data_IF_588678296897
#
_entry.id   IF_588678296897
#
_cell.length_a   1.000
_cell.length_b   1.000
_cell.length_c   1.000
_cell.angle_alpha   90.00
_cell.angle_beta   90.00
_cell.angle_gamma   90.00
#
_symmetry.space_group_name_H-M   'P 1'
#
loop_
_entity.id
_entity.type
_entity.pdbx_description
1 polymer ?
#
# COMPACT_ATOMS: atom_id res chain seq x y z
N UNK A 1 8.34 -16.67 2.60
CA UNK A 1 8.79 -14.96 2.20
C UNK A 1 9.61 -14.41 2.84
N UNK A 2 10.58 -14.90 3.98
CA UNK A 2 11.41 -14.32 4.57
C UNK A 2 12.96 -14.56 3.91
N UNK A 3 12.96 -15.20 4.34
CA UNK A 3 14.52 -15.79 3.50
C UNK A 3 14.72 -15.87 2.44
N UNK A 4 14.40 -16.08 0.90
CA UNK A 4 14.40 -15.85 -0.27
C UNK A 4 14.87 -14.41 -0.30
N UNK A 5 13.58 -13.15 0.40
CA UNK A 5 13.36 -12.18 0.03
C UNK A 5 14.83 -11.47 1.13
N UNK A 6 15.27 -11.64 1.92
CA UNK A 6 16.19 -11.56 2.49
C UNK A 6 17.61 -11.40 1.71
N UNK A 7 17.47 -12.73 1.19
CA UNK A 7 19.06 -13.13 0.33
C UNK A 7 18.51 -12.11 -0.95
N UNK A 8 17.73 -11.83 -1.72
CA UNK A 8 17.93 -10.70 -2.86
C UNK A 8 18.19 -9.86 -2.25
N UNK A 9 17.98 -8.83 -1.00
CA UNK A 9 18.04 -7.87 -0.66
C UNK A 9 19.45 -7.56 -0.47
N UNK A 10 19.94 -8.91 0.43
CA UNK A 10 21.59 -8.79 0.85
C UNK A 10 22.59 -9.17 -0.57
N UNK A 11 21.92 -9.79 -2.07
CA UNK A 11 22.99 -9.83 -3.31
C UNK A 11 22.22 -8.61 -3.76
N UNK A 12 21.14 -7.93 -3.60
CA UNK A 12 21.30 -5.75 -4.08
C UNK A 12 21.97 -5.36 -3.81
N UNK A 13 22.18 -4.88 -2.29
CA UNK A 13 23.32 -4.10 -1.34
C UNK A 13 24.80 -4.62 -2.53
N UNK A 14 25.12 -5.72 -2.02
CA UNK A 14 26.05 -6.26 -2.32
C UNK A 14 26.85 -6.17 -4.11
N UNK A 15 25.64 -6.04 -5.08
CA UNK A 15 25.87 -5.81 -6.03
C UNK A 15 26.15 -3.78 -6.40
N UNK A 16 25.48 -2.95 -5.64
CA UNK A 16 25.33 -1.86 -5.34
C UNK A 16 26.64 -1.44 -4.75
N UNK A 17 27.29 -2.26 -3.79
CA UNK A 17 28.63 -1.80 -3.10
C UNK A 17 30.04 -1.87 -4.05
N UNK A 18 29.56 -3.57 -4.75
CA UNK A 18 30.48 -3.41 -6.15
C UNK A 18 30.74 -2.73 -7.11
N UNK A 19 29.82 -2.06 -7.55
CA UNK A 19 29.19 -0.77 -8.79
C UNK A 19 30.08 0.17 -8.20
N UNK A 20 29.44 0.59 -6.52
CA UNK A 20 29.91 1.97 -5.94
C UNK A 20 31.45 1.91 -6.25
N UNK A 21 32.38 0.62 -6.02
CA UNK A 21 33.81 0.35 -5.65
C UNK A 21 34.37 0.39 -7.35
N UNK A 22 34.08 -0.43 -7.96
CA UNK A 22 34.35 -0.50 -9.63
C UNK A 22 34.69 0.75 -9.86
N UNK A 23 33.50 1.72 -9.79
CA UNK A 23 32.90 3.32 -10.39
C UNK A 23 33.96 4.24 -9.76
N UNK A 24 34.59 3.94 -8.77
CA UNK A 24 34.63 5.45 -7.33
C UNK A 24 35.64 6.55 -8.01
N UNK A 25 36.14 6.16 -9.31
CA UNK A 25 37.30 7.11 -10.32
C UNK A 25 36.32 7.87 -11.12
N UNK A 26 35.12 6.80 -11.84
CA UNK A 26 34.77 7.07 -12.75
C UNK A 26 33.76 8.61 -12.61
N UNK A 27 34.23 9.38 -13.46
CA UNK A 27 33.71 11.24 -13.63
C UNK A 27 32.88 11.72 -14.90
N UNK A 28 31.77 11.91 -14.71
CA UNK A 28 30.95 12.84 -15.79
C UNK A 28 31.02 14.04 -16.14
N UNK A 29 32.30 14.15 -17.10
CA UNK A 29 31.97 15.64 -17.65
C UNK A 29 31.09 16.65 -17.87
N UNK A 30 29.99 16.37 -18.02
CA UNK A 30 29.09 17.21 -18.16
C UNK A 30 27.18 16.57 -17.46
N UNK A 31 26.76 16.79 -16.86
CA UNK A 31 25.44 16.53 -16.34
C UNK A 31 24.21 17.84 -16.58
N UNK A 32 23.24 17.86 -17.76
CA UNK A 32 22.11 18.51 -17.48
C UNK A 32 21.16 18.61 -16.74
N UNK A 33 20.97 19.37 -15.92
CA UNK A 33 19.56 19.19 -14.79
C UNK A 33 18.64 20.12 -15.43
N UNK A 34 18.64 20.28 -16.55
CA UNK A 34 17.35 21.34 -17.27
C UNK A 34 17.75 22.55 -17.31
N UNK A 35 17.88 23.11 -15.80
CA UNK A 35 17.76 24.10 -15.86
C UNK A 35 19.65 25.21 -15.06
N UNK A 36 20.34 23.73 -15.09
CA UNK A 36 21.89 23.93 -14.72
C UNK A 36 22.36 23.09 -15.05
N UNK A 37 24.05 23.19 -15.42
CA UNK A 37 24.91 22.21 -15.96
C UNK A 37 25.89 21.34 -14.90
N UNK A 38 26.01 20.51 -14.58
CA UNK A 38 27.10 20.38 -13.06
C UNK A 38 28.51 19.77 -13.79
N UNK A 39 29.34 19.98 -13.95
CA UNK A 39 30.66 19.36 -14.39
C UNK A 39 31.28 18.53 -13.35
N UNK A 40 32.19 17.75 -13.86
CA UNK A 40 33.36 16.81 -13.25
C UNK A 40 32.94 15.82 -11.83
N UNK A 41 30.92 15.55 -12.20
CA UNK A 41 30.57 14.75 -11.17
C UNK A 41 30.67 13.20 -11.30
N UNK A 42 30.83 12.87 -9.68
CA UNK A 42 31.16 11.24 -9.65
C UNK A 42 30.02 10.56 -9.79
N UNK A 43 30.19 9.50 -11.00
CA UNK A 43 29.18 8.30 -11.63
C UNK A 43 28.07 8.17 -10.35
N UNK A 44 29.56 7.40 -8.86
CA UNK A 44 28.46 6.65 -7.77
C UNK A 44 27.80 7.73 -7.06
N UNK A 45 27.98 9.45 -7.04
CA UNK A 45 27.06 9.61 -6.62
C UNK A 45 26.23 10.27 -7.34
N UNK A 46 25.70 10.66 -8.69
CA UNK A 46 24.66 10.49 -9.34
C UNK A 46 23.83 9.26 -9.01
N UNK A 47 24.12 8.03 -9.44
CA UNK A 47 23.53 6.68 -9.22
C UNK A 47 23.07 7.10 -7.79
N UNK A 48 23.73 7.54 -6.74
CA UNK A 48 22.75 7.34 -5.09
C UNK A 48 21.84 8.67 -5.27
N UNK A 49 21.78 9.87 -6.12
CA UNK A 49 21.14 10.24 -5.28
C UNK A 49 19.76 10.57 -6.60
N UNK A 50 19.95 9.41 -7.73
CA UNK A 50 19.22 9.45 -8.52
C UNK A 50 18.23 8.06 -7.77
N UNK A 51 18.50 7.10 -6.98
CA UNK A 51 18.22 6.16 -6.81
C UNK A 51 17.06 6.77 -5.59
N UNK A 52 17.54 7.54 -4.65
CA UNK A 52 17.00 8.34 -2.89
C UNK A 52 15.73 8.79 -4.08
N UNK A 53 15.92 9.84 -4.87
CA UNK A 53 14.80 10.47 -5.30
C UNK A 53 13.82 9.68 -5.89
N UNK A 54 14.36 8.66 -7.08
CA UNK A 54 13.63 7.56 -6.98
C UNK A 54 12.46 6.45 -5.71
N UNK A 55 13.89 6.32 -4.78
CA UNK A 55 12.86 5.75 -3.54
C UNK A 55 11.93 6.97 -2.51
N UNK A 56 12.09 7.76 -3.12
CA UNK A 56 11.40 9.16 -2.12
C UNK A 56 9.87 9.15 -2.77
N UNK A 57 10.23 9.38 -4.11
CA UNK A 57 8.80 8.91 -4.93
C UNK A 57 8.21 7.96 -4.52
N UNK A 58 8.34 6.69 -4.97
CA UNK A 58 7.87 5.52 -4.67
C UNK A 58 7.68 4.97 -2.90
N UNK A 59 8.17 5.41 -2.13
CA UNK A 59 7.87 5.93 -0.94
C UNK A 59 6.45 7.32 -0.13
N UNK A 60 6.43 7.63 -0.79
CA UNK A 60 5.40 8.93 -1.03
C UNK A 60 4.10 8.47 -1.84
N UNK A 61 4.29 7.53 -3.03
CA UNK A 61 3.33 7.36 -3.38
C UNK A 61 2.60 5.72 -3.40
N UNK A 62 3.54 4.73 -1.88
CA UNK A 62 2.60 3.96 -1.64
C UNK A 62 2.12 4.18 -0.44
N UNK A 63 2.55 5.54 0.23
CA UNK A 63 2.06 6.17 1.43
C UNK A 63 0.45 6.17 0.81
N UNK A 64 0.63 7.48 -0.58
CA UNK A 64 -0.77 7.73 -0.80
C UNK A 64 -1.72 6.45 -1.05
N UNK A 65 -1.25 5.41 -1.20
CA UNK A 65 -2.27 3.91 -1.99
C UNK A 65 -2.73 3.78 -0.35
N UNK A 66 -1.46 3.19 0.18
CA UNK A 66 -2.07 2.63 1.73
C UNK A 66 -2.88 3.61 2.24
N UNK A 67 -3.21 4.69 2.20
CA UNK A 67 -4.14 5.17 3.04
C UNK A 67 -5.76 5.37 2.33
N UNK A 68 -5.40 5.19 1.01
CA UNK A 68 -6.84 4.92 0.57
C UNK A 68 -7.59 3.12 0.88
N UNK A 69 -6.44 2.97 1.13
CA UNK A 69 -6.88 1.42 0.98
C UNK A 69 -7.34 1.18 2.74
N UNK A 70 -7.01 2.04 3.62
CA UNK A 70 -7.25 1.63 5.01
C UNK A 70 -8.40 2.36 5.39
N UNK A 71 -9.12 3.37 4.36
CA UNK A 71 -10.33 4.20 4.47
C UNK A 71 -11.36 3.32 3.80
N UNK A 72 -11.00 2.43 2.56
CA UNK A 72 -11.81 1.26 2.13
C UNK A 72 -12.29 0.54 2.72
N UNK A 73 -11.27 -0.29 3.61
CA UNK A 73 -11.43 -1.35 4.83
C UNK A 73 -12.19 -0.93 5.85
N UNK A 74 -12.65 0.55 6.38
CA UNK A 74 -13.18 1.25 7.49
C UNK A 74 -14.55 1.07 7.02
N UNK A 75 -14.64 1.58 5.60
CA UNK A 75 -15.66 1.69 4.77
C UNK A 75 -17.01 0.27 4.83
N UNK A 76 -16.09 -0.75 4.45
CA UNK A 76 -16.49 -2.08 3.93
C UNK A 76 -16.65 -2.60 5.62
N UNK A 77 -15.74 -2.75 6.50
CA UNK A 77 -16.43 -2.91 7.87
C UNK A 77 -17.74 -2.36 8.33
N UNK A 78 -17.93 -1.10 8.39
CA UNK A 78 -18.98 -0.65 8.97
C UNK A 78 -20.13 -1.14 7.72
N UNK A 79 -19.99 -0.88 6.57
CA UNK A 79 -21.90 -1.89 5.81
C UNK A 79 -21.65 -3.30 6.40
N UNK A 80 -20.86 -4.40 6.86
CA UNK A 80 -20.23 -5.32 7.32
C UNK A 80 -21.57 -5.68 8.16
N UNK A 81 -20.96 -4.21 9.41
CA UNK A 81 -21.62 -4.27 10.28
C UNK A 81 -23.58 -3.66 10.61
N UNK A 82 -23.57 -2.92 9.56
CA UNK A 82 -25.19 -2.38 9.50
C UNK A 82 -26.01 -3.60 8.52
N UNK A 83 -25.13 -4.37 7.71
CA UNK A 83 -25.79 -5.26 7.30
C UNK A 83 -26.17 -6.74 8.03
N UNK A 84 -25.19 -6.42 9.15
CA UNK A 84 -25.74 -7.93 9.89
C UNK A 84 -26.85 -7.28 10.70
N UNK A 85 -26.73 -6.24 11.33
CA UNK A 85 -27.62 -5.50 12.08
C UNK A 85 -29.55 -5.45 11.73
N UNK A 86 -29.04 -5.32 10.48
CA UNK A 86 -30.62 -5.37 9.46
C UNK A 86 -30.84 -7.07 9.47
N UNK A 87 -30.27 -7.78 9.16
CA UNK A 87 -30.82 -8.97 9.33
C UNK A 87 -30.82 -9.80 10.65
N UNK A 88 -30.19 -9.14 11.84
CA UNK A 88 -30.49 -9.60 12.67
C UNK A 88 -32.11 -9.01 13.43
N UNK A 89 -32.30 -7.75 13.05
CA UNK A 89 -33.66 -6.97 12.99
C UNK A 89 -35.50 -7.90 12.30
N UNK A 90 -34.55 -8.12 11.08
CA UNK A 90 -35.79 -8.89 10.24
C UNK A 90 -35.79 -9.83 10.76
N UNK A 91 -34.64 -10.72 11.56
CA UNK A 91 -34.91 -12.22 12.09
C UNK A 91 -35.43 -12.40 13.52
N UNK A 92 -35.55 -10.39 13.89
CA UNK A 92 -36.44 -10.25 15.04
C UNK A 92 -37.77 -9.67 15.08
N UNK A 93 -37.84 -9.65 14.00
CA UNK A 93 -39.18 -9.04 13.44
C UNK A 93 -40.50 -10.31 14.42
N UNK A 94 -41.35 -9.80 15.07
CA UNK A 94 -41.95 -10.27 16.22
C UNK A 94 -43.11 -10.78 14.73
N UNK A 95 -43.57 -11.96 15.03
CA UNK A 95 -44.59 -12.67 14.55
C UNK A 95 -46.01 -12.24 15.02
N UNK A 96 -46.17 -11.24 15.18
CA UNK A 96 -47.34 -10.78 16.49
C UNK A 96 -48.24 -10.33 16.03
N UNK A 97 -48.48 -10.34 13.44
CA UNK A 97 -49.88 -10.13 12.99
C UNK A 97 -50.16 -11.69 12.75
N UNK A 98 -49.62 -12.85 13.13
CA UNK A 98 -49.97 -13.82 12.76
C UNK A 98 -50.97 -14.77 13.83
N UNK A 99 -52.01 -13.51 14.08
CA UNK A 99 -53.81 -13.96 14.38
C UNK A 99 -53.73 -14.70 14.05
N UNK A 100 -53.55 -16.20 13.40
CA UNK A 100 -54.51 -17.12 13.42
C UNK A 100 -55.88 -16.93 14.60
N UNK A 101 -56.91 -16.51 13.67
CA UNK A 101 -57.80 -16.74 14.02
C UNK A 101 -58.26 -18.06 14.38
N UNK A 102 -57.93 -18.10 15.88
CA UNK A 102 -58.58 -19.43 16.50
C UNK A 102 -59.77 -18.97 17.63
N UNK A 103 -61.10 -18.60 16.47
CA UNK A 103 -62.24 -18.62 16.43
C UNK A 103 -63.27 -19.10 15.89
N UNK A 104 -63.88 -20.15 17.06
CA UNK A 104 -65.14 -20.83 16.56
C UNK A 104 -65.02 -22.28 16.69
N UNK A 105 -64.54 -22.93 18.02
CA UNK A 105 -65.78 -24.20 18.17
C UNK A 105 -66.36 -24.03 19.82
N UNK A 106 -67.36 -23.53 19.92
CA UNK A 106 -67.56 -24.06 21.04
C UNK A 106 -68.85 -23.33 21.64
N UNK A 107 -70.27 -23.46 21.70
CA UNK A 107 -71.32 -22.85 22.40
C UNK A 107 -72.62 -22.99 21.31
#
# INVERSE_FOLDING_TARGET
MGIIRTILVIIFVFAVIAISILNQTEIIGKISLGFTELENVSLVLVLIETFVIGFLYATIAYLLQSLSGRVTIRRYRRKIKELESELEAMRNLPLEDIDIEEQGNGG
#
